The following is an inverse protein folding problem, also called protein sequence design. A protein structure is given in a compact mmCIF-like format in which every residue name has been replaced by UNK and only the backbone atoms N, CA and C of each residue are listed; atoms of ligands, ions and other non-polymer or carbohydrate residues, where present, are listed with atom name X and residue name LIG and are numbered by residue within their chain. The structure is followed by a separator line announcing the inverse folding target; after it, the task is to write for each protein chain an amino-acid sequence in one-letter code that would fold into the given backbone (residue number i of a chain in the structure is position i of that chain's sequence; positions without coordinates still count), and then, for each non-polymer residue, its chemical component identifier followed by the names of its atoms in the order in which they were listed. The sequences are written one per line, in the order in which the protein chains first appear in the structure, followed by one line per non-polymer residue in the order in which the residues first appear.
data_IF_940519764337
#
_entry.id   IF_940519764337
#
_cell.length_a   1.000
_cell.length_b   1.000
_cell.length_c   1.000
_cell.angle_alpha   90.00
_cell.angle_beta   90.00
_cell.angle_gamma   90.00
#
_symmetry.space_group_name_H-M   'P 1'
#
loop_
_entity.id
_entity.type
_entity.pdbx_description
1 polymer ?
#
# COMPACT_ATOMS: atom_id res chain seq x y z
N UNK A 1 32.92 -0.21 5.10
CA UNK A 1 32.26 -0.90 5.09
C UNK A 1 30.82 -0.34 5.16
N UNK A 2 30.04 -1.18 4.27
CA UNK A 2 28.75 -0.29 4.09
C UNK A 2 27.62 -1.36 5.22
N UNK A 3 26.52 -0.70 5.85
CA UNK A 3 25.97 -1.32 6.68
C UNK A 3 24.56 -1.00 6.55
N UNK A 4 23.95 -2.05 6.32
CA UNK A 4 22.09 -2.02 5.46
C UNK A 4 21.15 -2.95 6.99
N UNK A 5 19.93 -1.53 7.43
CA UNK A 5 19.54 -2.32 8.23
C UNK A 5 17.77 -1.86 7.75
N UNK A 6 17.00 -3.08 7.56
CA UNK A 6 15.99 -3.21 7.35
C UNK A 6 14.80 -3.00 8.39
N UNK A 7 14.17 -2.13 8.12
CA UNK A 7 13.06 -2.19 9.43
C UNK A 7 11.69 -1.18 9.00
N UNK A 8 10.73 -1.29 9.88
CA UNK A 8 9.60 -0.69 9.18
C UNK A 8 9.73 0.43 9.53
N UNK A 9 8.47 1.42 9.35
CA UNK A 9 8.90 3.33 9.59
C UNK A 9 8.75 3.65 11.04
N UNK A 10 7.95 2.65 11.63
CA UNK A 10 7.75 3.48 12.81
C UNK A 10 8.74 2.61 13.72
N UNK A 11 9.21 1.85 13.24
CA UNK A 11 10.69 1.21 13.97
C UNK A 11 11.79 2.15 13.27
N UNK A 12 12.09 2.61 12.80
CA UNK A 12 12.46 3.39 11.85
C UNK A 12 12.69 4.77 13.27
N UNK A 13 11.48 5.47 12.83
CA UNK A 13 11.00 6.54 13.93
C UNK A 13 11.62 6.36 14.76
N UNK A 14 11.56 5.37 15.75
CA UNK A 14 11.90 5.21 17.00
C UNK A 14 13.30 4.88 17.48
N UNK A 15 13.91 4.25 16.40
CA UNK A 15 15.49 4.20 16.43
C UNK A 15 16.26 5.49 16.52
N UNK A 16 15.41 6.72 15.49
CA UNK A 16 16.17 7.81 14.93
C UNK A 16 16.03 8.94 16.23
N UNK A 17 14.98 8.55 17.02
CA UNK A 17 14.60 9.30 18.18
C UNK A 17 15.54 9.05 19.22
N UNK A 18 16.36 7.95 19.21
CA UNK A 18 17.16 7.42 20.33
C UNK A 18 18.83 7.81 19.61
N UNK A 19 19.61 8.48 21.04
CA UNK A 19 21.16 8.66 20.55
C UNK A 19 22.08 7.43 19.76
N UNK A 20 21.04 6.43 19.78
CA UNK A 20 21.61 5.44 18.76
C UNK A 20 21.42 5.92 16.65
N UNK A 21 20.95 6.82 17.06
CA UNK A 21 20.99 7.60 15.34
C UNK A 21 22.07 7.55 14.68
N UNK A 22 23.09 8.47 15.55
CA UNK A 22 24.67 8.04 15.15
C UNK A 22 25.33 7.94 14.22
N UNK A 23 24.96 6.17 13.83
CA UNK A 23 25.49 5.85 12.94
C UNK A 23 24.36 5.55 11.41
N UNK A 24 23.59 6.63 11.34
CA UNK A 24 22.70 5.86 10.34
C UNK A 24 23.14 7.37 9.41
N UNK A 25 23.67 6.70 8.25
CA UNK A 25 23.74 8.40 6.92
C UNK A 25 22.97 8.63 6.16
N UNK A 26 22.03 8.02 5.57
CA UNK A 26 21.13 7.55 4.48
C UNK A 26 19.64 6.82 5.02
N UNK A 27 18.40 7.15 4.66
CA UNK A 27 17.29 6.71 4.71
C UNK A 27 17.50 6.49 3.00
N UNK A 28 16.89 4.92 2.85
CA UNK A 28 16.15 4.78 1.45
C UNK A 28 14.83 4.26 1.80
N UNK A 29 13.97 4.57 1.18
CA UNK A 29 12.22 4.26 1.17
C UNK A 29 11.11 4.81 0.31
N UNK A 30 10.38 3.86 0.19
CA UNK A 30 8.94 4.36 -0.45
C UNK A 30 7.74 5.20 0.30
N UNK A 31 8.74 5.63 1.56
CA UNK A 31 7.41 6.03 2.15
C UNK A 31 7.41 7.65 2.12
N UNK A 32 6.87 8.42 1.72
CA UNK A 32 6.40 9.99 1.94
C UNK A 32 6.27 10.18 3.43
N UNK A 33 5.71 9.55 4.35
CA UNK A 33 4.74 9.79 5.88
C UNK A 33 6.11 9.76 6.99
N UNK A 34 7.07 8.58 6.26
CA UNK A 34 8.41 8.72 7.06
C UNK A 34 9.24 9.71 6.92
N UNK A 35 9.71 9.99 5.68
CA UNK A 35 10.58 11.00 5.55
C UNK A 35 9.38 12.94 5.64
N UNK A 36 7.88 12.97 5.91
CA UNK A 36 7.77 14.23 6.59
C UNK A 36 7.71 14.06 7.96
N UNK A 37 7.33 13.06 8.55
CA UNK A 37 7.92 12.54 10.36
C UNK A 37 9.01 13.17 10.54
N UNK A 38 10.07 12.56 9.61
CA UNK A 38 11.30 13.14 10.13
C UNK A 38 12.14 14.23 9.59
N UNK A 39 11.30 14.70 8.61
CA UNK A 39 11.45 16.53 8.55
C UNK A 39 10.69 17.78 9.60
N UNK A 40 9.66 17.04 9.57
CA UNK A 40 8.98 17.83 11.14
C UNK A 40 9.60 17.90 12.54
N UNK A 41 10.40 16.75 12.30
CA UNK A 41 11.05 16.39 13.62
C UNK A 41 12.91 17.07 13.14
N UNK A 42 12.89 17.69 11.96
CA UNK A 42 14.28 18.06 11.89
C UNK A 42 15.33 17.24 11.62
N UNK A 43 15.08 15.95 11.22
CA UNK A 43 15.91 15.03 11.60
C UNK A 43 17.01 14.70 10.31
N UNK A 44 16.39 15.40 9.07
CA UNK A 44 16.94 15.49 7.68
C UNK A 44 17.80 16.49 7.05
N UNK A 45 18.76 16.28 6.39
CA UNK A 45 19.70 17.67 5.95
C UNK A 45 19.24 17.97 4.77
N UNK A 46 18.98 19.46 4.01
CA UNK A 46 18.83 19.80 3.35
C UNK A 46 19.57 19.18 2.28
N UNK A 47 18.64 19.27 1.07
CA UNK A 47 19.63 19.02 -0.39
C UNK A 47 20.06 19.73 -1.34
N UNK A 48 20.81 19.88 -2.19
CA UNK A 48 20.78 20.73 -3.20
C UNK A 48 19.93 20.56 -4.43
N UNK A 49 20.01 21.39 -5.51
CA UNK A 49 18.95 20.93 -6.67
C UNK A 49 19.15 19.51 -7.04
N UNK A 50 18.25 18.71 -7.53
CA UNK A 50 17.90 17.58 -8.04
C UNK A 50 17.58 17.76 -9.51
N UNK A 51 17.34 16.84 -10.45
CA UNK A 51 16.99 16.80 -11.62
C UNK A 51 15.56 16.76 -11.96
N UNK A 52 15.22 17.44 -12.13
CA UNK A 52 13.67 17.98 -12.65
C UNK A 52 12.54 16.56 -12.63
N UNK A 53 13.34 15.39 -13.21
CA UNK A 53 12.73 14.29 -13.07
C UNK A 53 12.84 13.32 -11.81
N UNK A 54 13.31 13.87 -10.98
CA UNK A 54 13.49 13.60 -9.51
C UNK A 54 12.15 14.34 -8.65
N UNK A 55 12.62 15.72 -9.05
CA UNK A 55 11.50 16.79 -8.04
C UNK A 55 10.38 16.71 -8.66
N UNK A 56 9.51 16.06 -9.36
CA UNK A 56 8.31 15.97 -9.76
C UNK A 56 7.47 15.06 -9.05
N UNK A 57 8.58 14.02 -8.93
CA UNK A 57 8.19 12.82 -8.00
C UNK A 57 8.06 12.73 -6.38
N UNK A 58 8.24 13.97 -5.87
CA UNK A 58 8.72 14.31 -4.44
C UNK A 58 7.88 14.86 -4.28
N UNK A 59 6.74 14.87 -3.47
CA UNK A 59 5.80 15.54 -2.51
C UNK A 59 6.42 16.95 -2.34
N UNK A 60 5.68 18.05 -2.26
CA UNK A 60 6.35 19.34 -2.08
C UNK A 60 7.15 19.65 -0.82
N UNK A 61 5.85 18.90 0.30
CA UNK A 61 6.02 19.27 1.66
C UNK A 61 7.43 18.89 2.24
N UNK A 62 8.45 17.36 1.15
CA UNK A 62 9.10 16.82 1.41
C UNK A 62 10.80 17.05 0.41
N UNK A 63 9.94 18.07 0.00
CA UNK A 63 11.09 18.39 -1.34
C UNK A 63 12.61 18.89 -1.02
N UNK A 64 12.73 19.51 -0.48
CA UNK A 64 14.06 20.22 0.03
C UNK A 64 14.94 19.34 1.10
N UNK A 65 14.50 18.10 1.43
CA UNK A 65 15.67 17.25 2.56
C UNK A 65 15.34 15.82 1.36
N UNK A 66 14.69 15.35 0.62
CA UNK A 66 14.63 14.28 -0.27
C UNK A 66 14.44 14.42 -1.74
N UNK A 67 15.04 13.27 -2.11
CA UNK A 67 15.02 13.04 -3.81
C UNK A 67 14.63 11.54 -4.14
N UNK A 68 13.86 11.44 -5.32
CA UNK A 68 13.59 10.11 -5.90
C UNK A 68 14.55 9.87 -7.23
N UNK A 69 14.93 8.37 -6.53
CA UNK A 69 15.93 7.71 -7.50
C UNK A 69 15.45 6.56 -8.47
N UNK A 70 14.18 6.28 -7.76
CA UNK A 70 13.51 5.00 -8.85
C UNK A 70 12.69 5.57 -9.13
N UNK A 71 11.52 4.16 -9.42
CA UNK A 71 9.73 4.12 -8.58
C UNK A 71 9.61 2.92 -9.34
N UNK A 72 8.20 2.36 -8.51
CA UNK A 72 7.54 1.38 -8.95
C UNK A 72 6.06 1.55 -8.90
N UNK A 73 5.63 0.84 -9.70
CA UNK A 73 4.08 -0.02 -10.22
C UNK A 73 3.41 -0.34 -9.13
N UNK A 74 2.21 -0.27 -9.14
CA UNK A 74 1.29 -1.18 -7.98
C UNK A 74 0.67 -2.44 -8.55
N UNK A 75 0.22 -3.38 -8.71
CA UNK A 75 0.06 -4.35 -9.50
C UNK A 75 -0.50 -5.71 -8.49
N UNK A 76 -0.90 -6.88 -9.24
CA UNK A 76 -1.41 -8.28 -8.68
C UNK A 76 -0.10 -9.28 -9.03
N UNK A 77 0.27 -9.99 -7.96
CA UNK A 77 1.21 -11.08 -7.95
C UNK A 77 0.00 -12.63 -8.19
N UNK A 78 0.19 -12.92 -9.06
CA UNK A 78 -0.36 -14.00 -8.98
C UNK A 78 0.30 -15.49 -9.04
N UNK A 79 -0.03 -16.59 -8.15
CA UNK A 79 0.27 -17.99 -8.53
C UNK A 79 -0.83 -18.78 -9.63
N UNK A 80 0.22 -18.95 -10.65
CA UNK A 80 -0.99 -19.88 -12.17
C UNK A 80 -1.30 -21.08 -11.70
N UNK A 81 -0.35 -21.54 -11.02
CA UNK A 81 -0.44 -22.93 -10.66
C UNK A 81 -1.57 -23.06 -9.42
N UNK A 82 -2.00 -22.13 -8.40
CA UNK A 82 -2.51 -22.46 -7.09
C UNK A 82 -3.73 -21.96 -8.08
N UNK A 83 -3.72 -21.08 -9.12
CA UNK A 83 -4.83 -20.29 -9.64
C UNK A 83 -6.25 -21.23 -10.26
N UNK A 84 -4.91 -22.03 -11.77
CA UNK A 84 -5.61 -23.32 -12.33
C UNK A 84 -5.69 -24.62 -11.10
N UNK A 85 -5.65 -24.83 -10.27
CA UNK A 85 -5.60 -26.04 -9.51
C UNK A 85 -7.12 -25.42 -8.61
N UNK A 86 -7.61 -24.65 -8.43
CA UNK A 86 -8.68 -23.88 -7.98
C UNK A 86 -10.01 -23.35 -8.89
N UNK A 87 -9.50 -23.59 -9.59
CA UNK A 87 -10.68 -23.27 -11.24
C UNK A 87 -10.70 -22.13 -11.28
N UNK A 88 -10.03 -21.22 -10.45
CA UNK A 88 -10.03 -19.45 -10.79
C UNK A 88 -9.79 -18.81 -11.73
N UNK A 89 -10.63 -17.61 -12.27
CA UNK A 89 -9.63 -16.67 -13.08
C UNK A 89 -8.82 -16.08 -12.60
N UNK A 90 -8.24 -15.53 -13.40
CA UNK A 90 -7.26 -14.32 -13.14
C UNK A 90 -7.70 -13.13 -13.14
N UNK A 91 -7.10 -12.47 -11.71
CA UNK A 91 -7.64 -11.15 -11.16
C UNK A 91 -7.11 -10.16 -11.92
N UNK A 92 -7.93 -9.30 -12.79
CA UNK A 92 -6.99 -8.43 -12.97
C UNK A 92 -7.36 -6.40 -12.37
N UNK A 93 -8.31 -6.81 -11.67
CA UNK A 93 -8.59 -5.39 -10.98
C UNK A 93 -8.78 -5.50 -9.25
N UNK A 94 -9.32 -4.46 -9.00
CA UNK A 94 -9.13 -4.65 -7.22
C UNK A 94 -10.71 -5.27 -7.11
N UNK A 95 -11.52 -5.14 -8.05
CA UNK A 95 -12.86 -5.18 -7.67
C UNK A 95 -12.82 -7.13 -8.35
N UNK A 96 -12.49 -7.76 -9.43
CA UNK A 96 -12.18 -9.20 -9.61
C UNK A 96 -12.12 -9.79 -8.22
N UNK A 97 -10.84 -9.06 -7.38
CA UNK A 97 -10.72 -9.45 -5.79
C UNK A 97 -11.61 -9.69 -4.50
N UNK A 98 -12.46 -9.18 -5.43
CA UNK A 98 -13.73 -9.12 -4.56
C UNK A 98 -15.02 -10.30 -4.81
N UNK A 99 -14.35 -10.77 -6.36
CA UNK A 99 -15.47 -11.98 -6.09
C UNK A 99 -15.40 -12.98 -5.50
N UNK A 100 -17.07 -13.72 -5.20
CA UNK A 100 -16.91 -14.74 -4.13
C UNK A 100 -16.13 -16.02 -4.48
N UNK A 101 -15.87 -16.36 -5.45
CA UNK A 101 -14.53 -17.53 -6.13
C UNK A 101 -13.70 -17.45 -5.53
N UNK A 102 -13.06 -16.20 -5.15
CA UNK A 102 -11.45 -16.34 -4.05
C UNK A 102 -11.89 -16.35 -2.80
N UNK A 103 -13.12 -16.68 -2.38
CA UNK A 103 -12.63 -16.91 -0.60
C UNK A 103 -11.60 -17.87 -0.65
N UNK A 104 -11.20 -17.51 0.80
CA UNK A 104 -9.64 -18.07 1.44
C UNK A 104 -9.19 -18.27 0.58
N UNK A 105 -8.54 -17.23 -0.77
CA UNK A 105 -7.33 -17.47 -1.97
C UNK A 105 -6.85 -16.27 -2.00
N UNK A 106 -6.80 -14.96 -0.99
CA UNK A 106 -6.32 -13.53 -1.47
C UNK A 106 -5.54 -13.31 -0.57
N UNK A 107 -4.27 -12.65 -0.58
CA UNK A 107 -3.41 -12.15 0.32
C UNK A 107 -3.11 -10.70 0.06
N UNK A 108 -2.85 -10.01 1.67
CA UNK A 108 -2.87 -8.65 1.19
C UNK A 108 -2.53 -8.28 2.81
N UNK A 109 -1.47 -6.94 2.94
CA UNK A 109 -0.58 -6.72 4.33
C UNK A 109 -1.43 -5.49 4.66
N UNK A 110 -1.28 -4.83 6.28
CA UNK A 110 -2.31 -4.13 6.79
C UNK A 110 -1.62 -2.18 6.19
N UNK A 111 -2.13 -1.72 5.63
CA UNK A 111 -2.02 -0.19 5.62
C UNK A 111 -1.14 -0.20 6.56
N UNK A 112 -1.19 -0.24 8.16
CA UNK A 112 -0.73 0.12 9.67
C UNK A 112 0.43 -0.83 9.79
N UNK A 113 0.99 -1.70 8.82
CA UNK A 113 1.97 -2.44 8.81
C UNK A 113 3.39 -2.24 8.23
N UNK A 114 2.66 -1.61 6.12
CA UNK A 114 3.17 -1.59 5.43
C UNK A 114 2.66 -0.18 4.91
N UNK A 115 3.50 0.56 4.68
CA UNK A 115 3.55 2.03 3.83
C UNK A 115 3.62 1.89 2.19
N UNK A 116 3.95 1.09 1.67
CA UNK A 116 3.53 0.05 0.41
C UNK A 116 2.07 -0.15 0.34
N UNK A 117 1.33 -0.61 0.95
CA UNK A 117 0.06 -1.04 1.08
C UNK A 117 -0.89 -0.12 1.59
N UNK A 118 -0.48 1.26 2.83
CA UNK A 118 -1.08 2.12 3.10
C UNK A 118 -1.19 3.06 1.39
N UNK A 119 0.17 3.43 0.81
CA UNK A 119 -0.20 4.16 -0.74
C UNK A 119 -0.99 2.99 -1.65
N UNK A 120 -1.14 1.63 -1.39
CA UNK A 120 -2.26 1.09 -2.60
C UNK A 120 -3.52 1.35 -2.48
N UNK A 121 -3.91 1.11 -1.20
CA UNK A 121 -5.03 1.42 -0.28
C UNK A 121 -5.51 2.74 -0.71
N UNK A 122 -4.77 3.77 -0.55
CA UNK A 122 -4.97 4.92 -0.83
C UNK A 122 -4.87 5.67 -1.85
N UNK A 123 -4.15 4.79 -3.01
CA UNK A 123 -4.93 5.16 -5.05
C UNK A 123 -6.00 4.34 -5.21
N UNK A 124 -6.36 3.30 -4.13
CA UNK A 124 -7.55 2.53 -4.46
C UNK A 124 -8.69 3.78 -4.10
N UNK A 125 -8.65 4.31 -3.25
CA UNK A 125 -9.42 5.55 -2.15
C UNK A 125 -9.68 6.45 -3.26
N UNK A 126 -8.61 7.43 -3.88
CA UNK A 126 -8.21 7.75 -4.32
C UNK A 126 -9.00 8.05 -5.60
N UNK A 127 -8.76 7.43 -6.19
CA UNK A 127 -9.51 6.25 -7.54
C UNK A 127 -11.26 5.84 -7.32
N UNK A 128 -12.03 5.98 -6.42
CA UNK A 128 -13.18 5.41 -6.20
C UNK A 128 -13.68 6.05 -5.75
N UNK A 129 -13.26 7.01 -4.96
CA UNK A 129 -14.12 8.16 -3.91
C UNK A 129 -13.93 6.98 -2.41
N UNK A 130 -13.93 7.54 -1.56
CA UNK A 130 -14.13 7.31 0.10
C UNK A 130 -15.06 5.69 0.09
N UNK A 131 -16.29 6.01 -0.14
CA UNK A 131 -17.33 4.88 0.16
C UNK A 131 -17.13 3.59 -0.99
N UNK A 132 -17.08 3.87 -1.98
CA UNK A 132 -17.07 2.83 -3.19
C UNK A 132 -15.06 2.02 -2.75
N UNK A 133 -14.52 2.67 -2.03
CA UNK A 133 -13.02 2.53 -1.76
C UNK A 133 -13.19 1.15 -1.09
N UNK A 134 -13.78 1.71 0.15
CA UNK A 134 -13.96 0.93 1.44
C UNK A 134 -14.53 -0.12 0.89
N UNK A 135 -15.92 0.22 0.81
CA UNK A 135 -16.64 -1.19 0.20
C UNK A 135 -16.08 -2.42 -1.19
N UNK A 136 -14.80 -1.92 -1.49
CA UNK A 136 -14.33 -2.85 -2.36
C UNK A 136 -13.21 -3.39 -1.38
N UNK A 137 -12.72 -2.84 -0.32
CA UNK A 137 -11.55 -3.44 0.41
C UNK A 137 -12.48 -4.65 1.36
N UNK A 138 -13.80 -4.00 2.03
CA UNK A 138 -14.38 -4.87 2.58
C UNK A 138 -14.97 -6.01 1.93
N UNK A 139 -15.16 -6.03 1.06
CA UNK A 139 -15.74 -6.80 -0.06
C UNK A 139 -14.39 -8.01 -0.04
N UNK A 140 -13.27 -7.35 -0.67
CA UNK A 140 -11.91 -8.26 -0.84
C UNK A 140 -11.23 -9.20 0.11
N UNK A 141 -11.61 -8.01 1.74
CA UNK A 141 -11.38 -8.78 3.07
C UNK A 141 -12.24 -10.32 3.52
N UNK A 142 -13.17 -10.61 3.31
CA UNK A 142 -14.00 -11.86 3.04
C UNK A 142 -13.26 -13.21 2.38
N UNK A 143 -12.48 -12.24 1.37
CA UNK A 143 -11.41 -13.24 0.23
C UNK A 143 -9.97 -13.46 0.94
N UNK A 144 -9.86 -12.96 2.01
CA UNK A 144 -7.94 -13.35 2.57
C UNK A 144 -7.96 -14.67 3.48
N UNK A 145 -7.25 -15.06 3.12
CA UNK A 145 -6.46 -15.95 3.84
C UNK A 145 -5.94 -15.49 5.48
N UNK A 146 -5.02 -14.35 5.08
CA UNK A 146 -4.74 -13.58 6.44
C UNK A 146 -4.33 -12.35 6.13
N UNK A 147 -4.08 -11.82 7.06
CA UNK A 147 -3.01 -10.22 6.75
C UNK A 147 -1.59 -10.59 7.09
N UNK A 148 -0.75 -9.95 5.80
CA UNK A 148 0.85 -10.44 6.17
C UNK A 148 1.10 -9.39 7.00
N UNK A 149 2.21 -9.37 7.63
CA UNK A 149 2.70 -8.08 8.53
C UNK A 149 3.72 -7.03 7.64
N UNK A 150 4.15 -7.47 6.17
CA UNK A 150 4.85 -6.94 5.47
C UNK A 150 4.77 -7.47 4.17
N UNK A 151 4.14 -6.32 3.33
CA UNK A 151 4.29 -6.19 1.92
C UNK A 151 5.61 -7.22 0.63
N UNK A 152 6.70 -7.16 1.18
CA UNK A 152 7.17 -8.44 0.43
C UNK A 152 6.77 -9.61 0.82
N UNK A 153 6.12 -10.09 2.53
CA UNK A 153 5.85 -10.99 3.01
C UNK A 153 4.37 -11.19 2.00
N UNK A 154 3.61 -10.53 1.61
CA UNK A 154 2.24 -11.00 0.74
C UNK A 154 3.07 -11.81 -0.48
N UNK A 155 4.04 -11.25 -1.35
CA UNK A 155 4.50 -11.88 -2.56
C UNK A 155 5.12 -13.00 -2.15
N UNK A 156 5.99 -13.31 -0.90
CA UNK A 156 6.38 -15.02 -0.08
C UNK A 156 5.56 -15.97 -0.17
N UNK A 157 4.60 -15.42 0.53
CA UNK A 157 3.23 -16.76 0.83
C UNK A 157 2.25 -16.83 -0.64
N UNK A 158 2.48 -16.05 -1.65
CA UNK A 158 1.91 -16.13 -2.71
C UNK A 158 3.00 -17.05 -3.02
N UNK A 159 3.94 -17.05 -3.55
CA UNK A 159 5.18 -18.21 -3.87
C UNK A 159 5.16 -19.14 -3.36
N UNK A 160 4.49 -19.42 -2.17
CA UNK A 160 4.68 -21.19 -1.44
C UNK A 160 3.37 -21.51 -1.86
N UNK A 161 2.56 -20.46 -2.46
CA UNK A 161 0.87 -21.42 -2.34
C UNK A 161 -0.12 -21.08 -1.73
N UNK A 162 0.02 -20.04 -0.69
CA UNK A 162 -0.72 -20.32 0.52
C UNK A 162 -1.94 -19.31 0.36
N UNK A 163 -1.39 -18.55 -1.00
CA UNK A 163 -2.55 -17.99 -1.53
C UNK A 163 -2.92 -17.56 -3.09
N UNK A 164 -3.36 -17.38 -3.62
CA UNK A 164 -3.27 -17.36 -5.12
C UNK A 164 -3.04 -16.56 -5.88
N UNK A 165 -3.47 -15.15 -5.51
CA UNK A 165 -2.90 -13.56 -5.46
C UNK A 165 -2.93 -12.18 -4.38
N UNK A 166 -2.46 -11.19 -4.93
CA UNK A 166 -2.61 -10.19 -3.94
C UNK A 166 -1.78 -8.79 -4.63
N UNK A 167 -1.82 -7.61 -3.59
CA UNK A 167 -1.64 -6.47 -3.88
C UNK A 167 0.17 -6.19 -4.03
N UNK A 168 0.51 -6.08 -4.91
CA UNK A 168 2.15 -5.97 -4.62
C UNK A 168 2.82 -4.84 -5.37
N UNK A 169 4.07 -4.27 -5.38
CA UNK A 169 4.74 -3.64 -6.35
C UNK A 169 5.71 -4.34 -7.34
N UNK A 170 5.54 -4.16 -8.42
CA UNK A 170 6.67 -5.03 -9.29
C UNK A 170 7.73 -5.06 -9.06
N UNK A 171 8.77 -4.05 -7.91
CA UNK A 171 9.81 -4.55 -7.68
C UNK A 171 10.09 -5.79 -6.88
N UNK A 172 9.46 -6.28 -6.12
CA UNK A 172 8.90 -7.37 -5.67
C UNK A 172 8.12 -8.67 -6.34
N UNK A 173 7.94 -8.48 -7.20
CA UNK A 173 7.64 -9.49 -8.00
C UNK A 173 8.51 -9.66 -8.94
N UNK A 174 9.01 -9.01 -9.66
CA UNK A 174 10.15 -9.15 -10.51
C UNK A 174 11.24 -10.00 -10.00
N UNK A 175 11.45 -9.88 -8.68
CA UNK A 175 12.56 -11.31 -7.83
C UNK A 175 12.16 -12.30 -7.91
N UNK A 176 10.85 -12.69 -8.46
CA UNK A 176 10.34 -13.96 -8.15
C UNK A 176 9.60 -14.62 -9.24
N UNK A 177 9.69 -13.76 -10.63
CA UNK A 177 9.06 -14.25 -12.23
C UNK A 177 10.02 -14.65 -13.07
N UNK A 178 11.12 -15.16 -12.02
CA UNK A 178 12.07 -16.57 -12.47
C UNK A 178 11.15 -18.29 -12.69
N UNK A 179 10.32 -17.78 -11.84
CA UNK A 179 9.14 -18.92 -11.20
C UNK A 179 8.23 -18.79 -12.53
N UNK A 180 8.08 -19.78 -13.50
CA UNK A 180 6.99 -19.83 -14.76
C UNK A 180 5.31 -19.87 -13.98
N UNK A 181 5.13 -20.32 -12.66
CA UNK A 181 4.33 -20.16 -12.08
C UNK A 181 3.82 -19.30 -11.88
N UNK A 182 4.48 -17.99 -11.36
CA UNK A 182 4.31 -16.47 -10.76
C UNK A 182 4.19 -15.74 -12.46
N UNK A 183 3.48 -14.46 -11.91
CA UNK A 183 3.00 -13.53 -12.90
C UNK A 183 2.86 -12.40 -12.34
N UNK A 184 3.05 -11.00 -12.88
CA UNK A 184 2.59 -9.78 -12.42
C UNK A 184 1.55 -9.34 -13.50
N UNK A 185 0.70 -8.86 -13.25
CA UNK A 185 -0.22 -7.84 -13.74
C UNK A 185 -0.48 -6.28 -13.24
N UNK A 186 0.14 -5.45 -13.67
CA UNK A 186 -0.39 -4.23 -12.92
C UNK A 186 -1.85 -3.70 -13.07
N UNK A 187 -2.40 -3.18 -12.25
CA UNK A 187 -3.39 -2.76 -12.07
C UNK A 187 -4.15 -1.98 -13.36
N UNK A 188 -5.07 -1.46 -14.26
CA UNK A 188 -5.22 -0.66 -14.80
C UNK A 188 -4.90 0.55 -14.75
N UNK A 189 -5.07 1.39 -13.33
CA UNK A 189 -4.84 2.20 -12.88
C UNK A 189 -3.74 2.18 -11.43
N UNK A 190 -2.56 2.03 -12.61
CA UNK A 190 -1.60 1.61 -11.30
C UNK A 190 -0.64 3.05 -11.19
N UNK A 191 -1.06 3.69 -9.84
CA UNK A 191 -0.13 4.04 -9.17
C UNK A 191 1.05 4.13 -9.34
N UNK A 192 1.92 4.95 -9.32
CA UNK A 192 3.44 5.04 -8.46
C UNK A 192 3.92 5.26 -8.04
N UNK A 193 4.41 4.39 -7.06
CA UNK A 193 5.45 4.52 -5.95
C UNK A 193 6.80 4.72 -5.92
N UNK A 194 7.27 6.33 -5.96
CA UNK A 194 8.56 6.58 -5.93
C UNK A 194 9.62 6.24 -4.57
N UNK A 195 10.72 5.88 -4.77
CA UNK A 195 11.79 5.12 -4.11
C UNK A 195 12.49 6.41 -3.66
N UNK A 196 12.42 7.17 -2.37
CA UNK A 196 12.97 8.39 -1.79
C UNK A 196 14.38 7.94 -1.21
N UNK A 197 15.55 8.94 -1.49
CA UNK A 197 16.59 8.96 -0.64
C UNK A 197 16.56 10.53 -0.08
N UNK A 198 16.97 10.34 1.59
CA UNK A 198 17.26 11.32 2.15
C UNK A 198 18.61 11.30 3.36
N UNK A 199 19.10 12.16 3.55
CA UNK A 199 20.49 12.36 4.22
C UNK A 199 19.92 12.30 5.68
N UNK A 200 20.61 12.06 7.03
CA UNK A 200 20.05 12.26 8.13
C UNK A 200 21.02 13.83 8.59
N UNK A 201 20.45 14.34 9.33
CA UNK A 201 21.10 15.90 9.58
C UNK A 201 22.05 15.75 9.89
N UNK A 202 22.29 15.04 10.90
CA UNK A 202 23.74 14.73 12.12
C UNK A 202 24.25 12.98 10.99
N UNK A 203 24.48 13.16 10.25
CA UNK A 203 25.29 12.04 9.95
C UNK A 203 26.93 12.50 9.83
N UNK A 204 27.63 11.47 10.00
CA UNK A 204 29.45 11.37 10.17
C UNK A 204 30.27 11.63 8.35
N UNK A 205 28.71 11.01 7.66
CA UNK A 205 29.09 10.94 6.58
C UNK A 205 28.84 11.66 4.98
N UNK A 206 28.37 12.52 6.00
CA UNK A 206 26.73 13.44 4.60
C UNK A 206 27.46 13.58 3.53
N UNK A 207 29.19 14.26 3.30
CA UNK A 207 29.09 14.20 1.75
C UNK A 207 29.65 12.80 1.22
N UNK A 208 29.55 11.72 1.88
CA UNK A 208 29.83 10.50 1.23
C UNK A 208 27.95 10.06 0.53
N UNK A 209 27.40 10.26 1.65
CA UNK A 209 26.08 10.72 1.23
C UNK A 209 25.29 11.10 0.18
N UNK A 210 26.19 12.58 0.25
CA UNK A 210 25.44 13.22 -1.16
C UNK A 210 25.81 13.06 -2.54
N UNK A 211 27.26 12.46 -2.18
CA UNK A 211 27.92 11.40 -3.29
C UNK A 211 27.05 10.53 -3.81
N UNK A 212 26.42 9.69 -3.05
CA UNK A 212 25.57 8.46 -3.51
C UNK A 212 24.48 8.70 -3.66
N UNK A 213 23.72 9.75 -3.63
CA UNK A 213 22.65 10.48 -4.21
C UNK A 213 22.69 10.99 -5.55
N UNK A 214 24.00 11.62 -5.66
CA UNK A 214 24.60 12.44 -7.05
C UNK A 214 24.69 11.13 -7.94
N UNK A 215 25.47 10.32 -7.36
CA UNK A 215 25.76 8.89 -8.21
C UNK A 215 24.00 8.07 -8.69
N UNK A 216 23.29 7.94 -7.60
CA UNK A 216 22.17 7.26 -8.29
C UNK A 216 21.63 8.17 -9.38
N UNK A 217 21.32 9.42 -9.28
CA UNK A 217 21.04 10.14 -10.25
C UNK A 217 21.53 9.88 -11.41
N UNK A 218 22.78 9.98 -11.19
CA UNK A 218 23.59 10.29 -12.67
C UNK A 218 23.03 9.50 -13.77
N UNK A 219 23.58 10.06 -15.19
CA UNK A 219 23.47 9.16 -16.52
C UNK A 219 23.76 7.27 -16.08
N UNK A 220 24.92 7.22 -15.80
CA UNK A 220 25.14 5.95 -14.95
C UNK A 220 24.18 5.21 -13.71
N UNK A 221 24.25 5.93 -13.03
CA UNK A 221 23.14 5.33 -11.84
C UNK A 221 21.85 4.86 -11.98
N UNK A 222 21.37 5.89 -13.07
CA UNK A 222 20.11 5.63 -13.74
C UNK A 222 20.11 4.28 -14.77
N UNK A 223 21.38 4.39 -15.62
CA UNK A 223 21.21 3.09 -16.45
C UNK A 223 21.47 1.51 -15.76
N UNK A 224 21.80 1.79 -14.36
CA UNK A 224 22.05 0.11 -13.48
C UNK A 224 20.68 0.21 -13.08
N UNK A 225 19.64 0.87 -12.68
CA UNK A 225 18.42 1.48 -12.09
C UNK A 225 17.72 1.02 -13.21
N UNK A 226 17.72 1.30 -14.84
CA UNK A 226 16.92 0.37 -15.71
C UNK A 226 17.22 -0.94 -15.61
N UNK A 227 17.95 -1.83 -15.37
CA UNK A 227 18.27 -3.30 -15.60
C UNK A 227 17.23 -3.34 -14.54
N UNK A 228 16.61 -4.34 -15.30
CA UNK A 228 15.69 -5.56 -15.11
C UNK A 228 15.83 -6.06 -13.35
N UNK A 229 17.11 -6.81 -13.47
CA UNK A 229 17.39 -7.29 -12.43
C UNK A 229 17.39 -6.65 -10.76
N UNK A 230 17.29 -5.06 -11.48
CA UNK A 230 16.89 -4.20 -10.35
C UNK A 230 15.34 -4.30 -9.51
N UNK A 231 14.28 -4.48 -10.30
CA UNK A 231 13.18 -4.82 -10.10
C UNK A 231 12.07 -3.21 -9.88
N UNK A 232 13.22 -2.33 -10.26
CA UNK A 232 12.55 -0.97 -10.00
C UNK A 232 12.80 -0.35 -11.75
N UNK A 233 12.47 0.96 -12.15
CA UNK A 233 12.21 1.52 -13.12
C UNK A 233 13.22 2.98 -12.61
N UNK A 234 13.88 3.41 -13.73
CA UNK A 234 14.84 5.08 -12.87
C UNK A 234 13.97 6.40 -13.05
N UNK A 235 13.89 7.06 -12.58
CA UNK A 235 13.19 8.43 -12.97
C UNK A 235 13.51 8.89 -13.92
N UNK A 236 14.60 9.12 -14.55
CA UNK A 236 15.23 9.16 -16.33
C UNK A 236 14.49 8.28 -17.09
N UNK A 237 13.82 8.72 -18.16
CA UNK A 237 13.27 8.20 -19.23
C UNK A 237 14.20 7.12 -19.84
N UNK A 238 13.45 5.89 -20.22
CA UNK A 238 14.54 4.83 -20.63
C UNK A 238 14.22 4.83 -22.34
N UNK A 239 15.23 4.97 -22.97
CA UNK A 239 15.00 4.77 -24.53
C UNK A 239 14.06 3.84 -24.90
N UNK A 240 13.73 4.15 -26.14
CA UNK A 240 12.79 3.66 -26.37
C UNK A 240 13.29 2.66 -27.37
N UNK A 241 13.86 1.48 -27.60
CA UNK A 241 15.02 0.26 -27.29
C UNK A 241 14.50 -0.74 -26.57
N UNK A 242 14.51 0.19 -25.27
CA UNK A 242 14.30 -0.54 -23.92
C UNK A 242 12.72 -1.75 -23.57
N UNK A 243 12.63 -2.67 -23.60
CA UNK A 243 11.71 -3.51 -23.82
C UNK A 243 10.57 -3.70 -22.54
N UNK A 244 11.26 -2.10 -21.67
CA UNK A 244 10.63 -1.69 -20.33
C UNK A 244 9.89 -0.31 -20.56
N UNK A 245 10.15 0.30 -21.25
CA UNK A 245 9.82 1.72 -21.91
C UNK A 245 8.74 2.01 -22.16
N UNK A 246 7.66 0.80 -22.56
CA UNK A 246 6.26 1.16 -22.81
C UNK A 246 5.36 1.57 -21.20
N UNK A 247 6.02 0.39 -20.80
CA UNK A 247 5.66 0.06 -19.42
C UNK A 247 5.58 1.66 -18.09
N UNK A 248 7.03 1.76 -18.31
CA UNK A 248 7.45 3.07 -17.63
C UNK A 248 6.52 4.32 -18.20
N UNK A 249 6.26 4.32 -19.45
CA UNK A 249 5.85 5.81 -20.07
C UNK A 249 4.26 5.41 -18.83
N UNK A 250 3.74 4.19 -19.47
CA UNK A 250 2.51 4.37 -19.05
C UNK A 250 2.48 4.39 -17.49
N UNK A 251 3.58 4.35 -16.63
CA UNK A 251 3.38 4.55 -15.33
C UNK A 251 3.51 6.08 -14.76
N UNK A 252 4.44 6.68 -15.65
CA UNK A 252 4.51 8.32 -15.79
C UNK A 252 3.41 8.88 -16.19
N UNK A 253 2.89 8.46 -17.03
CA UNK A 253 1.47 9.21 -17.73
C UNK A 253 0.22 9.16 -16.34
N UNK A 254 0.18 8.11 -15.85
CA UNK A 254 -0.83 7.72 -14.09
C UNK A 254 -0.84 9.78 -13.45
N UNK A 255 -1.88 10.01 -13.45
CA UNK A 255 -2.08 10.93 -12.31
C UNK A 255 -1.35 10.74 -11.21
N UNK A 256 -0.50 11.56 -10.29
CA UNK A 256 -0.27 11.58 -9.12
C UNK A 256 -0.62 11.58 -8.08
N UNK A 257 -0.76 10.72 -6.99
CA UNK A 257 -1.16 10.63 -5.49
C UNK A 257 -1.50 11.95 -5.33
N UNK A 258 -2.79 12.15 -4.47
CA UNK A 258 -2.81 13.17 -3.93
C UNK A 258 -1.80 13.12 -2.62
N UNK A 259 -0.76 13.54 -2.56
CA UNK A 259 0.15 13.02 -1.18
C UNK A 259 -0.33 14.41 -0.17
N UNK A 260 -0.58 15.23 -0.20
CA UNK A 260 -1.06 16.06 1.09
C UNK A 260 -2.24 15.20 1.50
N UNK A 261 -3.19 14.67 1.19
CA UNK A 261 -4.09 14.23 1.73
C UNK A 261 -3.83 12.91 2.36
N UNK A 262 -3.12 12.01 1.76
CA UNK A 262 -2.16 11.01 2.43
C UNK A 262 -1.69 11.49 3.47
N UNK A 263 -0.61 11.94 3.38
CA UNK A 263 -0.08 12.63 5.12
C UNK A 263 -1.32 12.95 5.85
N UNK A 264 -2.16 13.25 5.53
CA UNK A 264 -3.28 14.25 6.80
C UNK A 264 -4.24 13.32 6.56
N UNK A 265 -4.71 11.81 6.08
CA UNK A 265 -5.28 10.89 6.86
C UNK A 265 -4.98 9.75 6.85
N UNK A 266 -3.51 9.76 6.76
CA UNK A 266 -2.89 8.32 7.21
C UNK A 266 -3.57 7.45 8.62
N UNK A 267 -3.15 8.21 9.70
CA UNK A 267 -3.57 7.73 10.44
C UNK A 267 -5.12 7.02 10.62
N UNK A 268 -6.11 8.20 9.99
CA UNK A 268 -7.20 7.80 9.84
C UNK A 268 -7.45 5.96 8.97
N UNK A 269 -6.50 5.88 7.86
CA UNK A 269 -6.91 5.30 6.79
C UNK A 269 -6.10 3.85 7.95
N UNK A 270 -5.62 3.94 8.28
CA UNK A 270 -4.31 2.73 9.18
C UNK A 270 -5.62 2.11 10.17
N UNK A 271 -6.07 3.02 11.29
CA UNK A 271 -7.18 2.75 12.06
C UNK A 271 -8.67 2.47 11.95
N UNK A 272 -9.02 2.86 10.50
CA UNK A 272 -9.77 2.26 10.12
C UNK A 272 -10.00 0.85 9.28
N UNK A 273 -8.89 0.88 8.68
CA UNK A 273 -8.61 -0.61 8.33
C UNK A 273 -8.41 -1.77 9.29
N UNK A 274 -7.51 -1.39 10.31
CA UNK A 274 -7.24 -2.71 11.70
C UNK A 274 -8.46 -2.42 12.12
N UNK A 275 -9.74 -1.48 12.70
CA UNK A 275 -10.76 -2.19 13.41
C UNK A 275 -11.87 -3.05 12.41
N UNK A 276 -11.97 -2.51 11.13
CA UNK A 276 -13.14 -3.01 10.38
C UNK A 276 -11.91 -4.22 9.48
N UNK A 277 -11.06 -4.19 9.43
CA UNK A 277 -10.68 -5.61 8.85
C UNK A 277 -9.49 -6.41 9.69
N UNK A 278 -8.70 -5.89 10.00
CA UNK A 278 -7.15 -6.56 10.60
C UNK A 278 -8.08 -7.40 11.96
N UNK A 279 -8.63 -6.78 12.92
CA UNK A 279 -9.11 -7.37 14.22
C UNK A 279 -9.81 -8.57 13.67
N UNK A 280 -11.09 -8.27 12.87
CA UNK A 280 -12.19 -8.60 12.96
C UNK A 280 -12.07 -10.25 11.37
N UNK A 281 -10.70 -9.99 10.92
CA UNK A 281 -10.90 -10.66 9.47
C UNK A 281 -11.89 -12.39 9.50
N UNK A 282 -11.30 -12.88 11.12
CA UNK A 282 -12.16 -14.06 11.17
C UNK A 282 -14.09 -14.12 10.79
N UNK A 283 -14.40 -12.71 11.54
CA UNK A 283 -16.16 -12.89 11.76
C UNK A 283 -16.29 -11.81 10.01
N UNK A 284 -15.33 -11.72 9.36
CA UNK A 284 -15.26 -10.87 8.00
C UNK A 284 -15.97 -12.34 7.31
N UNK A 285 -14.79 -13.01 7.37
CA UNK A 285 -15.04 -14.90 6.38
C UNK A 285 -16.51 -15.09 6.61
N UNK A 286 -16.49 -15.28 7.80
CA UNK A 286 -17.99 -15.71 8.56
C UNK A 286 -19.17 -14.81 7.93
N UNK A 287 -19.38 -13.97 7.77
CA UNK A 287 -19.97 -13.04 7.62
C UNK A 287 -20.42 -13.26 6.06
N UNK A 288 -18.97 -12.85 4.79
CA UNK A 288 -19.34 -12.83 3.69
C UNK A 288 -19.83 -14.42 3.38
N UNK A 289 -19.34 -15.24 3.90
CA UNK A 289 -19.60 -16.84 3.44
C UNK A 289 -21.29 -17.11 3.85
N UNK A 290 -21.49 -16.55 4.74
CA UNK A 290 -23.42 -16.81 5.29
C UNK A 290 -23.92 -16.00 3.86
N UNK A 291 -23.31 -14.62 3.40
CA UNK A 291 -24.16 -13.87 2.70
C UNK A 291 -23.73 -14.82 1.39
N UNK A 292 -22.68 -15.14 0.49
CA UNK A 292 -22.61 -15.54 -0.42
C UNK A 292 -23.37 -16.92 -0.83
N UNK A 293 -23.87 -17.61 0.37
CA UNK A 293 -24.66 -18.66 0.60
C UNK A 293 -25.86 -18.58 0.61
N UNK A 294 -26.66 -17.55 0.85
CA UNK A 294 -27.92 -17.03 1.01
C UNK A 294 -28.32 -16.82 -0.80
N UNK A 295 -27.28 -15.85 -0.84
CA UNK A 295 -27.68 -15.62 -2.35
C UNK A 295 -27.04 -16.80 -3.43
N UNK A 296 -26.32 -17.25 -3.33
CA UNK A 296 -26.61 -18.67 -4.16
C UNK A 296 -27.44 -19.70 -4.13
N UNK A 297 -28.20 -19.51 -2.76
CA UNK A 297 -29.77 -20.72 -2.42
C UNK A 297 -30.75 -19.65 -2.76
N UNK A 298 -30.56 -18.41 -3.14
CA UNK A 298 -32.13 -17.69 -3.35
C UNK A 298 -31.63 -16.88 -4.73
N UNK A 299 -30.48 -17.45 -5.58
CA UNK A 299 -30.78 -17.31 -6.90
C UNK A 299 -30.94 -15.43 -6.80
N UNK A 300 -30.24 -14.52 -6.13
CA UNK A 300 -30.62 -13.21 -6.42
C UNK A 300 -29.31 -12.57 -5.17
N UNK A 301 -28.99 -11.35 -5.37
CA UNK A 301 -28.36 -10.70 -4.63
C UNK A 301 -28.79 -10.15 -3.34
N UNK A 302 -28.41 -10.01 -2.32
CA UNK A 302 -28.94 -9.21 -1.09
C UNK A 302 -28.41 -8.34 -0.64
N UNK A 303 -29.05 -6.64 -1.38
CA UNK A 303 -28.07 -5.58 -1.51
C UNK A 303 -27.89 -5.01 -0.17
N UNK A 304 -29.29 -4.95 0.81
CA UNK A 304 -29.23 -4.56 2.13
C UNK A 304 -28.19 -4.95 2.77
N UNK A 305 -27.96 -6.36 2.70
CA UNK A 305 -27.40 -6.99 3.71
C UNK A 305 -25.68 -6.82 3.58
N UNK A 306 -25.56 -6.70 2.03
CA UNK A 306 -24.43 -6.43 1.64
C UNK A 306 -24.16 -4.76 1.94
N UNK A 307 -25.09 -4.05 1.70
CA UNK A 307 -24.81 -2.35 2.74
C UNK A 307 -24.15 -2.84 4.00
N UNK A 308 -24.82 -3.39 5.05
CA UNK A 308 -24.16 -3.82 5.90
C UNK A 308 -22.66 -4.07 6.09
N UNK A 309 -22.33 -4.96 5.53
CA UNK A 309 -21.05 -5.72 5.21
C UNK A 309 -20.16 -4.66 4.88
N UNK A 310 -20.05 -3.35 3.95
CA UNK A 310 -19.03 -2.74 2.95
C UNK A 310 -19.49 -1.29 3.29
N UNK A 311 -20.34 -0.81 4.81
CA UNK A 311 -20.43 0.27 4.79
C UNK A 311 -19.61 0.92 5.70
N UNK A 312 -18.74 2.38 6.18
CA UNK A 312 -17.56 2.30 6.68
C UNK A 312 -18.69 3.77 7.71
N UNK A 313 -18.17 4.16 8.87
CA UNK A 313 -18.59 5.07 10.02
C UNK A 313 -17.91 6.82 9.98
N UNK A 314 -17.46 6.37 9.01
CA UNK A 314 -16.58 7.94 7.93
C UNK A 314 -17.30 8.29 7.25
N UNK A 315 -17.66 9.21 6.92
CA UNK A 315 -18.27 9.74 5.59
C UNK A 315 -17.15 10.43 4.58
N UNK A 316 -17.36 10.59 3.39
CA UNK A 316 -16.39 11.45 2.89
C UNK A 316 -15.73 12.89 2.99
N UNK A 317 -16.70 13.55 2.76
CA UNK A 317 -16.46 14.94 4.04
C UNK A 317 -15.55 14.58 4.74
N UNK A 318 -15.95 14.48 5.64
CA UNK A 318 -14.67 13.80 7.20
C UNK A 318 -13.25 13.32 6.80
N UNK A 319 -13.64 12.59 6.16
CA UNK A 319 -11.98 11.89 5.18
C UNK A 319 -11.13 12.62 4.89
N UNK A 320 -11.63 13.88 4.49
CA UNK A 320 -11.05 15.12 3.75
C UNK A 320 -10.75 16.61 4.61
N UNK A 321 -11.46 16.32 5.59
CA UNK A 321 -11.72 17.64 6.17
C UNK A 321 -9.95 17.44 7.08
N UNK A 322 -8.81 18.59 7.03
CA UNK A 322 -7.76 18.65 7.46
C UNK A 322 -7.96 18.94 8.75
N UNK A 323 -9.15 19.66 9.63
CA UNK A 323 -9.06 20.01 10.55
C UNK A 323 -9.59 18.98 11.63
N UNK A 324 -10.45 17.94 11.05
CA UNK A 324 -10.82 17.25 11.52
C UNK A 324 -9.82 15.88 11.96
N UNK A 325 -9.12 15.53 10.68
CA UNK A 325 -7.95 14.99 10.24
C UNK A 325 -6.83 15.07 11.36
N UNK A 326 -6.63 15.83 11.78
CA UNK A 326 -5.98 16.53 12.93
C UNK A 326 -6.12 15.90 13.90
N UNK A 327 -7.07 15.58 14.24
CA UNK A 327 -7.84 15.48 15.73
C UNK A 327 -7.10 14.08 16.42
N UNK A 328 -6.62 13.45 14.97
CA UNK A 328 -6.40 11.79 15.30
C UNK A 328 -4.81 11.92 16.12
N UNK A 329 -4.39 12.82 16.07
CA UNK A 329 -2.88 12.93 16.61
C UNK A 329 -2.77 13.11 18.24
N UNK A 330 -4.56 13.46 18.56
CA UNK A 330 -4.57 12.81 20.24
C UNK A 330 -4.91 11.79 20.32
N UNK A 331 -4.25 11.11 21.59
CA UNK A 331 -4.74 10.51 21.44
C UNK A 331 -5.88 9.61 22.49
N UNK A 332 -6.37 10.52 23.00
CA UNK A 332 -8.06 9.63 23.40
C UNK A 332 -8.92 10.08 22.25
N UNK A 333 -8.94 11.07 21.32
CA UNK A 333 -9.75 11.42 20.31
C UNK A 333 -9.51 9.83 19.90
N UNK A 334 -8.05 9.55 19.44
CA UNK A 334 -8.35 8.56 18.30
C UNK A 334 -8.42 7.44 18.72
N UNK A 335 -8.72 7.02 20.04
CA UNK A 335 -8.97 5.44 21.08
C UNK A 335 -10.47 5.87 21.32
N UNK A 336 -11.07 6.67 21.42
CA UNK A 336 -12.12 6.69 21.20
C UNK A 336 -13.25 6.67 19.94
N UNK A 337 -12.89 6.98 18.83
CA UNK A 337 -12.91 6.39 17.57
C UNK A 337 -12.91 5.49 17.65
N UNK A 338 -12.07 4.81 17.51
CA UNK A 338 -11.73 3.27 17.44
C UNK A 338 -12.50 2.45 18.21
N UNK A 339 -13.09 2.94 19.32
CA UNK A 339 -13.85 2.17 20.36
C UNK A 339 -15.54 2.54 19.37
N UNK A 340 -15.90 3.50 19.04
CA UNK A 340 -17.26 4.34 18.45
C UNK A 340 -17.32 2.86 17.39
N UNK A 341 -16.14 3.15 16.63
CA UNK A 341 -16.00 2.42 15.33
C UNK A 341 -16.10 1.24 15.43
N UNK A 342 -15.63 0.06 16.26
CA UNK A 342 -15.75 -1.00 16.60
C UNK A 342 -17.34 -1.65 16.89
N UNK A 343 -18.16 -0.55 17.84
CA UNK A 343 -19.34 -0.64 17.95
C UNK A 343 -20.42 -1.09 16.69
N UNK A 344 -19.70 0.35 15.99
CA UNK A 344 -20.27 0.40 14.83
C UNK A 344 -20.59 -1.58 13.82
N UNK A 345 -19.17 -1.56 13.84
CA UNK A 345 -18.93 -2.74 12.66
C UNK A 345 -19.64 -3.88 13.43
N UNK A 346 -19.53 -3.96 14.81
CA UNK A 346 -19.80 -5.48 15.28
C UNK A 346 -21.87 -5.01 14.66
N UNK A 347 -22.43 -3.87 15.55
CA UNK A 347 -24.11 -3.88 15.20
C UNK A 347 -23.88 -4.49 13.84
N UNK A 348 -23.52 -3.78 12.81
CA UNK A 348 -23.76 -3.98 11.70
C UNK A 348 -23.56 -5.57 11.00
N UNK A 349 -22.77 -6.26 11.77
CA UNK A 349 -22.39 -7.75 11.40
C UNK A 349 -23.71 -8.21 11.87
N UNK A 350 -23.78 -7.93 13.28
CA UNK A 350 -24.78 -8.38 13.91
C UNK A 350 -26.48 -8.49 13.55
N UNK A 351 -26.84 -7.23 12.78
CA UNK A 351 -27.69 -7.23 11.68
C UNK A 351 -28.17 -7.84 10.45
N UNK A 352 -26.75 -7.68 9.82
CA UNK A 352 -26.30 -8.54 8.77
C UNK A 352 -26.71 -10.21 8.92
N UNK A 353 -26.03 -10.72 9.72
CA UNK A 353 -26.39 -12.23 10.66
C UNK A 353 -27.36 -12.34 11.04
N UNK A 354 -28.65 -11.57 11.54
CA UNK A 354 -29.68 -11.16 11.34
C UNK A 354 -30.72 -11.98 10.54
N UNK A 355 -30.66 -11.05 9.61
CA UNK A 355 -31.32 -10.77 8.17
C UNK A 355 -30.83 -11.86 7.54
N UNK A 356 -29.81 -12.49 7.16
CA UNK A 356 -29.42 -13.58 6.95
C UNK A 356 -30.16 -15.02 7.75
N UNK A 357 -30.37 -14.81 8.66
CA UNK A 357 -31.15 -15.93 9.82
C UNK A 357 -32.56 -15.85 9.23
N UNK A 358 -33.40 -14.54 8.97
CA UNK A 358 -34.66 -14.54 8.57
C UNK A 358 -34.86 -15.32 7.35
N UNK A 359 -33.56 -15.25 6.36
CA UNK A 359 -34.07 -15.80 5.14
C UNK A 359 -34.13 -17.00 4.87
N UNK A 360 -33.54 -18.21 6.30
CA UNK A 360 -33.59 -19.68 6.23
C UNK A 360 -35.12 -19.87 6.19
#
# INVERSE_FOLDING_TARGET
MIRTLNRTSGSLEQLLDTANAENVDLILTSSPMLLQHLQEHQKLALLDSAPAASQKLVPRSIRSTSVAVAVSGFGLLINRSALAARHLPPPADWQDMGLPSYQGALLMSSPSRSDTNHLMVESLLQQKGWTAGWATLLAISGNLVTISSRSFGVADKIKSGLGVAGPVIDNYANLLLNDPNLTFTYFPYSAVSPTYVAVLKNSRHADEARAFIHYLLSPKGQRILADANTGKYPVAPLSADNPRAAQQQRLMAQPPLNYRLILKRQQLVQRMFDTAISFRLAQLKDAWRALHSAETRLKRPLPEIRALLTSVPVDAASSEDETWLAQFDNKSFAEQKMMEWQIWFLNNQRLAIHKLEELK
#
